data_IF_395834383535
#
_entry.id   IF_395834383535
#
_cell.length_a   1.000
_cell.length_b   1.000
_cell.length_c   1.000
_cell.angle_alpha   90.00
_cell.angle_beta   90.00
_cell.angle_gamma   90.00
#
_symmetry.space_group_name_H-M   'P 1'
#
loop_
_entity.id
_entity.type
_entity.pdbx_description
1 polymer ?
#
# COMPACT_ATOMS: atom_id res chain seq x y z
N UNK A 1 31.57 -81.11 39.80
CA UNK A 1 30.19 -80.33 39.39
C UNK A 1 29.95 -78.99 38.84
N UNK A 2 29.90 -78.89 37.89
CA UNK A 2 29.26 -77.84 36.84
C UNK A 2 30.11 -77.00 35.95
N UNK A 3 29.93 -77.17 34.90
CA UNK A 3 30.36 -76.23 33.59
C UNK A 3 30.53 -75.03 33.34
N UNK A 4 30.74 -74.13 32.49
CA UNK A 4 30.81 -73.03 31.75
C UNK A 4 29.09 -72.25 31.69
N UNK A 5 28.76 -71.04 31.41
CA UNK A 5 29.83 -70.02 30.27
C UNK A 5 29.43 -68.35 30.72
N UNK A 6 30.78 -67.90 29.51
CA UNK A 6 30.83 -66.74 29.07
C UNK A 6 29.71 -65.94 28.49
N UNK A 7 29.42 -64.05 29.04
CA UNK A 7 28.93 -63.52 28.13
C UNK A 7 29.34 -62.32 28.89
N UNK A 8 30.25 -61.22 27.87
CA UNK A 8 30.07 -59.61 27.48
C UNK A 8 29.12 -59.46 26.43
N UNK A 9 29.13 -57.83 26.02
CA UNK A 9 28.67 -57.07 26.66
C UNK A 9 27.16 -56.68 26.27
N UNK A 10 26.13 -56.37 26.73
CA UNK A 10 24.92 -55.69 26.11
C UNK A 10 25.17 -54.26 26.33
N UNK A 11 25.92 -53.29 25.03
CA UNK A 11 26.01 -52.24 24.78
C UNK A 11 24.35 -52.35 23.93
N UNK A 12 23.75 -50.99 25.11
CA UNK A 12 22.33 -51.00 24.65
C UNK A 12 22.37 -49.82 22.96
N UNK A 13 23.07 -50.31 21.83
CA UNK A 13 22.88 -49.50 20.79
C UNK A 13 21.47 -48.33 20.89
N UNK A 14 22.42 -46.90 21.10
CA UNK A 14 20.70 -46.08 20.51
C UNK A 14 20.36 -46.39 19.28
N UNK A 15 18.91 -46.53 19.39
CA UNK A 15 17.73 -46.35 18.15
C UNK A 15 17.92 -45.40 17.75
N UNK A 16 18.16 -44.71 16.32
CA UNK A 16 18.23 -43.98 15.90
C UNK A 16 16.85 -44.02 14.92
N UNK A 17 16.04 -43.41 15.63
CA UNK A 17 14.65 -42.79 14.87
C UNK A 17 14.48 -42.08 13.83
N UNK A 18 14.93 -42.70 12.84
CA UNK A 18 15.00 -41.72 11.21
C UNK A 18 13.05 -41.45 10.85
N UNK A 19 13.36 -40.15 10.88
CA UNK A 19 11.71 -39.90 10.53
C UNK A 19 11.34 -40.07 9.22
N UNK A 20 10.13 -40.92 9.15
CA UNK A 20 9.85 -40.66 8.11
C UNK A 20 9.25 -39.85 7.38
N UNK A 21 9.63 -39.05 6.58
CA UNK A 21 9.15 -37.30 5.96
C UNK A 21 7.64 -38.03 5.40
N UNK A 22 6.56 -37.59 6.19
CA UNK A 22 5.68 -37.97 5.31
C UNK A 22 5.52 -37.09 3.94
N UNK A 23 5.26 -37.72 3.00
CA UNK A 23 5.06 -36.52 2.33
C UNK A 23 3.78 -35.70 1.75
N UNK A 24 2.49 -35.47 2.94
CA UNK A 24 1.81 -35.26 3.40
C UNK A 24 2.74 -33.66 3.59
N UNK A 25 3.47 -33.87 4.49
CA UNK A 25 4.35 -32.38 5.15
C UNK A 25 4.81 -31.54 3.92
N UNK A 26 5.37 -32.44 2.57
CA UNK A 26 5.66 -31.76 1.21
C UNK A 26 4.70 -31.19 0.81
N UNK A 27 3.02 -31.93 0.70
CA UNK A 27 2.19 -31.39 0.18
C UNK A 27 1.37 -29.92 0.66
N UNK A 28 1.61 -29.91 1.97
CA UNK A 28 1.10 -28.99 3.03
C UNK A 28 2.19 -27.83 2.87
N UNK A 29 3.24 -28.10 2.84
CA UNK A 29 4.07 -26.76 2.49
C UNK A 29 4.10 -26.58 1.32
N UNK A 30 3.77 -27.19 0.13
CA UNK A 30 3.56 -26.72 -1.20
C UNK A 30 2.52 -25.75 -1.51
N UNK A 31 0.97 -26.26 -0.84
CA UNK A 31 -0.38 -25.35 -0.27
C UNK A 31 -0.17 -23.79 -0.13
N UNK A 32 0.52 -24.50 1.04
CA UNK A 32 0.57 -22.96 1.67
C UNK A 32 1.63 -22.27 1.03
N UNK A 33 2.75 -22.62 0.29
CA UNK A 33 3.49 -22.10 -0.50
C UNK A 33 2.55 -21.22 -1.66
N UNK A 34 2.22 -21.24 -2.71
CA UNK A 34 0.75 -21.33 -3.54
C UNK A 34 0.23 -20.47 -3.19
N UNK A 35 -0.49 -20.77 -1.92
CA UNK A 35 -1.83 -19.40 -1.24
C UNK A 35 -0.91 -18.12 -0.99
N UNK A 36 0.44 -18.32 -0.33
CA UNK A 36 1.47 -17.09 -0.18
C UNK A 36 1.37 -16.19 -1.22
N UNK A 37 1.96 -16.90 -2.47
CA UNK A 37 2.23 -16.29 -3.72
C UNK A 37 1.08 -16.01 -4.36
N UNK A 38 -0.28 -17.07 -4.35
CA UNK A 38 -1.59 -16.36 -4.98
C UNK A 38 -2.23 -15.13 -4.26
N UNK A 39 -1.85 -15.32 -3.07
CA UNK A 39 -2.26 -13.60 -2.33
C UNK A 39 -1.14 -12.30 -2.56
N UNK A 40 0.02 -12.45 -2.75
CA UNK A 40 0.91 -11.51 -3.08
C UNK A 40 0.84 -11.45 -4.38
N UNK A 41 0.66 -12.39 -5.55
CA UNK A 41 0.55 -12.06 -6.77
C UNK A 41 -0.91 -11.48 -7.45
N UNK A 42 -1.96 -11.64 -6.34
CA UNK A 42 -3.22 -10.63 -6.44
C UNK A 42 -3.36 -9.31 -6.09
N UNK A 43 -2.29 -8.92 -5.12
CA UNK A 43 -2.31 -7.63 -4.73
C UNK A 43 -1.51 -6.93 -6.07
N UNK A 44 -0.33 -7.78 -6.08
CA UNK A 44 0.75 -7.00 -6.63
C UNK A 44 -0.50 -7.00 -8.20
N UNK A 45 -0.85 -7.88 -9.00
CA UNK A 45 -1.48 -8.07 -10.26
C UNK A 45 -2.91 -7.05 -10.26
N UNK A 46 -3.73 -6.50 -9.28
CA UNK A 46 -4.69 -5.88 -8.80
C UNK A 46 -4.17 -4.48 -8.80
N UNK A 47 -2.90 -3.76 -8.40
CA UNK A 47 -2.12 -3.09 -8.20
C UNK A 47 -2.14 -2.56 -9.92
N UNK A 48 -1.34 -3.84 -10.68
CA UNK A 48 -0.99 -3.48 -11.93
C UNK A 48 -2.15 -3.46 -13.05
N UNK A 49 -2.95 -4.25 -12.98
CA UNK A 49 -4.39 -4.15 -13.57
C UNK A 49 -5.05 -2.98 -13.41
N UNK A 50 -5.29 -2.45 -12.35
CA UNK A 50 -5.76 -0.62 -12.01
C UNK A 50 -4.84 -0.26 -11.77
N UNK A 51 -3.98 0.12 -12.49
CA UNK A 51 -2.76 1.22 -12.53
C UNK A 51 -2.79 2.35 -13.22
N UNK A 52 -4.54 3.06 -12.70
CA UNK A 52 -4.09 4.41 -12.32
C UNK A 52 -2.96 4.48 -11.17
N UNK A 53 -2.49 5.90 -11.11
CA UNK A 53 -2.12 5.59 -9.98
C UNK A 53 -2.42 5.86 -8.39
N UNK A 54 -2.09 5.19 -7.50
CA UNK A 54 -2.37 4.64 -6.41
C UNK A 54 -2.56 5.99 -5.88
N UNK A 55 -4.25 6.45 -5.67
CA UNK A 55 -4.80 7.87 -5.10
C UNK A 55 -4.75 6.74 -4.11
N UNK A 56 -3.48 6.28 -3.06
CA UNK A 56 -3.64 6.01 -1.50
C UNK A 56 -3.41 7.44 -0.71
N UNK A 57 -3.61 8.75 -1.33
CA UNK A 57 -3.68 10.24 -0.59
C UNK A 57 -5.09 10.34 -0.38
N UNK A 58 -5.88 9.08 -0.11
CA UNK A 58 -7.92 9.48 -0.36
C UNK A 58 -8.00 9.96 1.13
N UNK A 59 -7.22 10.04 1.83
CA UNK A 59 -7.38 10.77 3.25
C UNK A 59 -6.43 12.14 3.69
N UNK A 60 -6.30 12.80 2.78
CA UNK A 60 -5.90 14.21 2.89
C UNK A 60 -7.39 15.29 2.24
N UNK A 61 -7.64 15.93 3.38
CA UNK A 61 -8.54 17.15 3.13
C UNK A 61 -7.27 18.64 2.42
N UNK A 62 -7.50 18.20 0.75
CA UNK A 62 -6.86 18.89 -0.08
C UNK A 62 -6.67 18.65 -0.87
N UNK A 63 -7.63 18.13 -2.36
CA UNK A 63 -7.41 18.37 -3.47
C UNK A 63 -8.48 19.58 -4.06
N UNK A 64 -8.06 20.64 -3.12
CA UNK A 64 -8.02 22.05 -3.87
C UNK A 64 -7.46 22.78 -5.05
N UNK A 65 -6.46 22.13 -5.20
CA UNK A 65 -5.99 21.86 -6.82
C UNK A 65 -7.26 21.76 -8.14
N UNK A 66 -7.60 19.90 -7.99
CA UNK A 66 -9.07 19.84 -8.40
C UNK A 66 -10.12 20.33 -8.52
N UNK A 67 -10.55 21.07 -7.63
CA UNK A 67 -11.43 22.13 -7.45
C UNK A 67 -11.39 23.36 -8.24
N UNK A 68 -9.92 23.56 -8.60
CA UNK A 68 -9.64 25.50 -8.78
C UNK A 68 -9.64 25.06 -10.25
N UNK A 69 -9.13 23.42 -10.22
CA UNK A 69 -9.10 23.00 -12.22
C UNK A 69 -10.80 23.13 -12.73
N UNK A 70 -11.70 22.88 -11.97
CA UNK A 70 -12.78 22.55 -12.17
C UNK A 70 -13.95 23.95 -12.62
N UNK A 71 -13.48 24.99 -11.80
CA UNK A 71 -14.26 26.02 -12.17
C UNK A 71 -14.00 26.77 -13.07
N UNK A 72 -14.72 27.44 -14.06
CA UNK A 72 -14.79 27.80 -15.05
C UNK A 72 -14.29 29.38 -15.09
N UNK A 73 -13.26 29.19 -15.71
CA UNK A 73 -12.37 30.71 -15.11
C UNK A 73 -12.41 31.59 -16.30
N UNK A 74 -12.70 33.30 -15.74
CA UNK A 74 -12.92 34.07 -16.00
C UNK A 74 -11.26 34.85 -15.54
N UNK A 75 -10.00 33.81 -15.37
CA UNK A 75 -8.73 34.05 -14.54
C UNK A 75 -8.19 32.92 -15.30
N UNK A 76 -7.78 32.87 -16.66
CA UNK A 76 -6.81 31.48 -16.92
C UNK A 76 -5.54 31.56 -17.26
N UNK A 77 -5.04 32.51 -17.52
CA UNK A 77 -3.42 32.88 -17.89
C UNK A 77 -2.97 33.22 -16.46
N UNK A 78 -3.00 33.41 -15.34
CA UNK A 78 -2.17 33.99 -14.34
C UNK A 78 -1.97 32.65 -13.90
N UNK A 79 -3.64 31.95 -13.48
CA UNK A 79 -3.11 30.58 -12.30
C UNK A 79 -2.63 29.36 -13.11
N UNK A 80 -2.95 29.22 -14.27
CA UNK A 80 -2.07 27.73 -14.92
C UNK A 80 -1.37 27.78 -15.37
N UNK A 81 -0.40 28.80 -15.09
CA UNK A 81 1.39 28.99 -15.44
C UNK A 81 1.74 28.91 -14.31
N UNK A 82 1.31 28.93 -12.47
CA UNK A 82 1.85 28.82 -11.49
C UNK A 82 1.60 27.26 -10.97
N UNK A 83 0.44 26.96 -11.32
CA UNK A 83 0.32 25.53 -10.89
C UNK A 83 0.47 24.29 -12.19
N UNK A 84 1.33 24.71 -13.27
CA UNK A 84 2.09 24.19 -13.96
C UNK A 84 3.45 24.36 -13.26
N UNK A 85 4.11 25.01 -12.79
CA UNK A 85 5.13 25.63 -12.42
C UNK A 85 5.41 24.85 -11.01
N UNK A 86 4.65 24.79 -10.41
CA UNK A 86 4.54 23.95 -9.07
C UNK A 86 4.34 22.78 -9.48
N UNK A 87 3.79 22.33 -9.95
CA UNK A 87 3.75 20.47 -10.53
C UNK A 87 5.47 20.19 -11.16
N UNK A 88 5.62 21.15 -11.58
CA UNK A 88 6.83 20.63 -12.02
C UNK A 88 7.86 20.38 -10.51
N UNK A 89 7.97 21.26 -9.99
CA UNK A 89 8.77 21.68 -9.06
C UNK A 89 8.52 20.54 -7.68
N UNK A 90 7.59 20.10 -7.76
CA UNK A 90 6.85 18.39 -6.62
C UNK A 90 7.24 17.29 -7.54
N UNK A 91 7.44 17.38 -8.61
CA UNK A 91 7.51 16.42 -9.70
C UNK A 91 8.53 15.15 -8.95
N UNK A 92 9.81 15.55 -8.69
CA UNK A 92 10.98 15.09 -8.43
C UNK A 92 10.36 13.76 -7.15
N UNK A 93 9.75 15.07 -6.12
CA UNK A 93 9.52 14.41 -4.83
C UNK A 93 8.28 13.61 -4.67
N UNK A 94 7.24 13.56 -6.47
CA UNK A 94 6.55 12.35 -6.44
C UNK A 94 6.99 11.35 -7.00
N UNK A 95 7.84 11.64 -7.72
CA UNK A 95 8.69 10.43 -8.11
C UNK A 95 9.36 9.27 -7.13
N UNK A 96 10.10 9.96 -6.17
CA UNK A 96 10.82 9.53 -4.94
C UNK A 96 9.67 9.16 -4.11
N UNK A 97 8.71 9.32 -3.81
CA UNK A 97 7.71 8.76 -3.11
C UNK A 97 6.98 7.50 -3.67
N UNK A 98 6.60 7.66 -5.14
CA UNK A 98 6.44 6.17 -6.07
C UNK A 98 7.94 5.28 -5.77
N UNK A 99 9.13 5.93 -5.84
CA UNK A 99 10.29 4.74 -5.94
C UNK A 99 10.35 4.19 -4.67
N UNK A 100 10.14 5.13 -2.87
CA UNK A 100 9.84 3.97 -1.79
C UNK A 100 9.04 3.13 -1.48
N UNK A 101 7.58 3.58 -2.19
CA UNK A 101 6.53 2.89 -2.05
C UNK A 101 7.24 1.00 -3.05
N UNK A 102 7.77 1.08 -3.81
CA UNK A 102 8.46 0.35 -4.66
C UNK A 102 9.00 -0.59 -3.55
N UNK A 103 10.17 0.18 -2.93
CA UNK A 103 11.06 -0.51 -1.91
C UNK A 103 10.30 -1.50 -1.05
N UNK A 104 9.03 -0.62 -0.56
CA UNK A 104 8.44 -0.84 0.17
C UNK A 104 7.93 -2.72 0.24
N UNK A 105 7.09 -2.73 -1.54
CA UNK A 105 6.79 -4.01 -1.95
C UNK A 105 7.77 -5.15 -1.81
N UNK A 106 9.06 -4.53 -2.55
CA UNK A 106 10.04 -5.28 -2.59
C UNK A 106 10.36 -5.57 -1.23
N UNK A 107 10.62 -5.07 -0.28
CA UNK A 107 11.13 -5.60 0.99
C UNK A 107 10.51 -6.49 1.74
N UNK A 108 8.96 -6.31 1.64
CA UNK A 108 7.91 -7.58 2.37
C UNK A 108 7.89 -9.15 1.30
N UNK A 109 8.68 -8.18 0.02
CA UNK A 109 8.67 -9.99 -1.15
C UNK A 109 9.98 -10.50 -0.63
N UNK A 110 11.03 -10.42 -0.06
CA UNK A 110 11.96 -10.71 0.60
C UNK A 110 11.90 -12.33 1.33
N UNK A 111 12.77 -13.40 1.08
CA UNK A 111 12.99 -14.44 1.36
C UNK A 111 14.16 -15.11 2.13
N UNK A 112 14.85 -14.59 3.55
CA UNK A 112 13.82 -14.43 4.37
C UNK A 112 13.35 -13.24 4.51
N UNK A 113 12.49 -12.63 4.98
CA UNK A 113 11.38 -11.84 5.59
C UNK A 113 12.50 -10.88 6.45
N UNK A 114 13.25 -9.69 5.80
CA UNK A 114 14.00 -8.52 6.67
C UNK A 114 13.15 -7.65 7.17
N UNK A 115 12.39 -7.58 8.44
CA UNK A 115 11.48 -6.71 9.09
C UNK A 115 12.35 -5.31 9.32
N UNK A 116 13.93 -5.20 9.41
CA UNK A 116 14.57 -3.60 9.67
C UNK A 116 14.53 -3.15 8.56
N UNK A 117 14.81 -3.80 7.19
CA UNK A 117 14.46 -3.64 5.80
C UNK A 117 13.57 -2.82 5.41
N UNK A 118 12.12 -3.40 5.99
CA UNK A 118 10.67 -2.48 5.42
C UNK A 118 10.50 -1.69 6.27
N UNK A 119 11.00 -1.83 7.66
CA UNK A 119 10.60 -0.64 8.59
C UNK A 119 11.70 0.15 8.30
N UNK A 120 12.56 0.13 7.59
CA UNK A 120 13.81 1.44 7.28
C UNK A 120 12.68 2.00 5.47
N UNK A 121 12.39 1.17 4.98
CA UNK A 121 11.84 1.56 3.69
C UNK A 121 10.06 2.55 4.23
N UNK A 122 9.57 2.15 5.53
CA UNK A 122 8.33 2.52 5.96
C UNK A 122 8.19 4.12 5.80
N UNK A 123 9.76 4.35 6.99
CA UNK A 123 10.06 5.22 7.51
C UNK A 123 10.73 6.32 6.56
N UNK A 124 11.00 6.05 5.50
CA UNK A 124 11.52 7.07 4.36
C UNK A 124 10.31 7.03 3.63
N UNK A 125 9.05 6.19 3.26
CA UNK A 125 8.16 6.82 2.86
C UNK A 125 7.43 7.68 3.44
N UNK A 126 7.20 7.23 4.77
CA UNK A 126 6.47 8.26 5.75
C UNK A 126 7.57 10.43 5.87
N UNK A 127 8.76 10.08 5.95
CA UNK A 127 9.36 11.48 5.90
C UNK A 127 9.44 11.80 4.18
N UNK A 128 9.24 11.27 3.00
CA UNK A 128 8.71 11.97 2.11
C UNK A 128 7.47 12.64 2.18
N UNK A 129 6.59 11.77 2.43
CA UNK A 129 5.28 12.41 2.32
C UNK A 129 4.93 13.36 3.32
N UNK A 130 5.62 12.87 4.25
CA UNK A 130 5.63 14.44 5.33
C UNK A 130 6.29 15.59 4.89
N UNK A 131 7.49 15.55 4.03
CA UNK A 131 8.19 16.59 3.30
C UNK A 131 7.40 17.03 2.10
N UNK A 132 6.16 16.47 1.47
CA UNK A 132 5.67 16.57 0.43
C UNK A 132 4.74 17.25 0.65
N UNK A 133 3.96 17.41 2.23
CA UNK A 133 2.74 18.00 2.65
C UNK A 133 3.13 19.53 2.82
N UNK A 134 4.46 19.90 3.70
CA UNK A 134 5.06 21.03 3.57
C UNK A 134 5.09 21.63 2.87
N UNK A 135 5.95 21.17 1.55
CA UNK A 135 6.66 21.28 0.51
C UNK A 135 4.96 22.15 0.06
N UNK A 136 3.83 21.67 -0.26
CA UNK A 136 2.25 21.78 -0.52
C UNK A 136 1.75 22.78 0.24
N UNK A 137 2.11 23.03 1.44
CA UNK A 137 1.04 24.11 2.22
C UNK A 137 1.32 25.21 2.06
N UNK A 138 2.26 25.63 1.25
CA UNK A 138 2.73 27.49 1.17
C UNK A 138 1.40 27.55 -0.45
N UNK A 139 1.65 26.91 -1.44
CA UNK A 139 0.93 26.54 -2.55
C UNK A 139 -0.83 26.93 -2.04
N UNK A 140 -1.06 25.87 -1.24
CA UNK A 140 -2.34 25.79 -1.17
C UNK A 140 -3.10 27.07 -0.49
N UNK A 141 -2.11 27.98 0.64
CA UNK A 141 -2.21 28.94 0.86
C UNK A 141 -2.58 29.76 0.01
N UNK A 142 -1.62 30.24 -0.84
CA UNK A 142 -1.89 31.46 -1.91
C UNK A 142 -2.78 30.91 -3.25
N UNK A 143 -3.30 29.84 -3.57
CA UNK A 143 -3.99 29.21 -4.05
C UNK A 143 -5.92 29.88 -3.75
N UNK A 144 -5.96 29.32 -2.39
CA UNK A 144 -6.83 29.41 -1.32
C UNK A 144 -6.86 31.19 -1.18
N UNK A 145 -5.76 31.78 -0.93
CA UNK A 145 -5.56 33.49 -0.97
C UNK A 145 -6.57 34.05 -2.28
N UNK A 146 -6.28 33.59 -3.63
CA UNK A 146 -6.16 33.89 -4.80
C UNK A 146 -8.49 33.65 -4.97
N UNK A 147 -8.94 32.54 -4.45
CA UNK A 147 -10.30 32.55 -4.18
C UNK A 147 -11.44 33.95 -3.95
N UNK A 148 -12.50 33.91 -4.50
CA UNK A 148 -13.33 35.00 -3.89
C UNK A 148 -14.12 33.83 -2.21
N UNK A 149 -14.66 34.76 -1.57
CA UNK A 149 -15.27 33.86 -0.28
C UNK A 149 -16.51 32.97 -0.57
N UNK A 150 -17.23 33.10 -2.12
CA UNK A 150 -18.09 32.71 -2.19
C UNK A 150 -17.36 31.06 -2.99
N UNK A 151 -16.28 31.19 -3.90
CA UNK A 151 -15.69 30.12 -4.34
C UNK A 151 -14.82 29.31 -3.35
N UNK A 152 -14.01 29.83 -2.22
CA UNK A 152 -14.03 29.19 -0.64
C UNK A 152 -15.31 28.09 -0.07
N UNK A 153 -16.44 28.85 0.10
CA UNK A 153 -17.56 28.42 0.05
C UNK A 153 -17.63 26.80 -0.77
N UNK A 154 -17.49 27.15 -1.80
CA UNK A 154 -17.99 26.46 -2.90
C UNK A 154 -17.21 25.04 -2.98
N UNK A 155 -16.08 25.28 -2.25
CA UNK A 155 -14.81 24.29 -1.93
C UNK A 155 -15.89 23.24 -0.83
N UNK A 156 -15.99 23.94 0.29
CA UNK A 156 -16.50 23.03 1.05
C UNK A 156 -17.80 22.12 0.57
N UNK A 157 -18.41 22.86 -0.49
CA UNK A 157 -19.84 21.65 -0.85
C UNK A 157 -19.63 20.80 -1.58
N UNK A 158 -18.24 20.99 -2.63
CA UNK A 158 -17.80 19.80 -3.61
C UNK A 158 -17.17 18.79 -2.58
N UNK A 159 -16.54 19.40 -1.71
CA UNK A 159 -15.91 18.39 -0.88
C UNK A 159 -17.00 17.07 -0.08
N UNK A 160 -17.60 17.99 0.46
CA UNK A 160 -19.15 17.05 1.15
C UNK A 160 -19.60 16.19 0.03
N UNK A 161 -20.21 16.89 -1.39
CA UNK A 161 -20.63 15.93 -2.22
C UNK A 161 -19.91 14.42 -2.63
N UNK A 162 -18.94 15.18 -2.71
CA UNK A 162 -16.98 14.04 -3.42
C UNK A 162 -17.34 12.83 -2.05
N UNK A 163 -17.35 13.41 -0.09
CA UNK A 163 -17.86 12.18 0.14
C UNK A 163 -18.59 11.54 -0.08
N UNK A 164 -19.72 11.91 -0.04
CA UNK A 164 -21.55 11.26 -0.17
C UNK A 164 -21.20 10.48 -1.63
N UNK A 165 -20.55 10.55 -2.25
CA UNK A 165 -20.06 9.77 -3.79
C UNK A 165 -19.49 8.57 -2.99
N UNK A 166 -18.94 8.51 -2.23
CA UNK A 166 -17.35 7.33 -1.81
C UNK A 166 -18.41 6.61 -0.84
N UNK A 167 -19.20 7.02 -0.47
CA UNK A 167 -19.93 6.47 0.82
C UNK A 167 -20.98 5.07 -0.04
N UNK A 168 -21.74 5.98 -0.84
CA UNK A 168 -22.91 5.14 -1.78
C UNK A 168 -22.65 4.13 -2.98
N UNK A 169 -21.24 3.49 -2.72
CA UNK A 169 -21.26 2.51 -4.17
C UNK A 169 -21.51 1.65 -2.97
N UNK A 170 -21.51 1.19 -1.77
CA UNK A 170 -21.51 0.07 -1.13
C UNK A 170 -22.73 -0.49 -1.01
N UNK A 171 -23.76 0.59 -0.43
CA UNK A 171 -24.99 0.14 -0.17
C UNK A 171 -26.07 -0.08 -1.74
N UNK A 172 -25.72 0.09 -2.50
CA UNK A 172 -26.71 -0.67 -3.87
C UNK A 172 -26.06 -1.71 -4.24
N UNK A 173 -25.16 -2.63 -3.76
CA UNK A 173 -24.91 -3.85 -4.10
C UNK A 173 -25.57 -4.65 -3.25
N UNK A 174 -25.73 -4.71 -2.06
CA UNK A 174 -26.43 -5.49 -0.90
C UNK A 174 -27.75 -5.41 -0.78
N UNK A 175 -28.64 -4.56 -1.89
CA UNK A 175 -30.01 -4.54 -1.79
C UNK A 175 -30.65 -5.17 -3.23
N UNK A 176 -29.93 -5.77 -4.19
CA UNK A 176 -30.06 -6.54 -5.34
C UNK A 176 -29.78 -8.03 -4.93
N UNK A 177 -29.63 -8.52 -3.71
CA UNK A 177 -29.12 -9.83 -3.22
C UNK A 177 -30.73 -9.89 -3.00
N UNK A 178 -31.31 -9.98 -2.01
CA UNK A 178 -32.37 -9.82 -1.03
C UNK A 178 -33.85 -9.92 -2.24
N UNK A 179 -33.73 -10.00 -3.43
CA UNK A 179 -34.91 -10.24 -4.19
C UNK A 179 -34.86 -11.52 -5.10
N UNK A 180 -34.08 -12.58 -4.44
CA UNK A 180 -34.41 -13.95 -5.93
C UNK A 180 -34.44 -15.06 -4.10
#
# INVERSE_FOLDING_TARGET
>A
MSTTPNTAPTSIEGQAFAPRRKRWVKWLLTASLALNALMIGGFVGAIWRHGGPPTFVQNVPGNLITYVDGIPRHRERDTSGKLKEYRRSLQPLRRSIQEARRDIITAVGQDPFDGANFLAAQKRLSDLENRFRTEQAPFLADLAGGLSVEERRGYGRWWDQRRRRGHGRTADDEGEQLKK
#
